data_IF_674035800872
#
_entry.id   IF_674035800872
#
_cell.length_a   1.000
_cell.length_b   1.000
_cell.length_c   1.000
_cell.angle_alpha   90.00
_cell.angle_beta   90.00
_cell.angle_gamma   90.00
#
_symmetry.space_group_name_H-M   'P 1'
#
loop_
_entity.id
_entity.type
_entity.pdbx_description
1 polymer ?
#
# COMPACT_ATOMS: atom_id res chain seq x y z
N UNK A 1 3.04 -3.42 19.61
CA UNK A 1 1.98 -4.72 19.16
C UNK A 1 2.62 -5.52 17.93
N UNK A 2 2.52 -6.77 18.05
CA UNK A 2 2.84 -7.86 17.14
C UNK A 2 1.65 -8.46 16.34
N UNK A 3 1.56 -8.17 15.11
CA UNK A 3 0.72 -8.72 13.99
C UNK A 3 0.71 -9.83 13.38
N UNK A 4 2.12 -10.90 14.09
CA UNK A 4 2.20 -12.10 13.88
C UNK A 4 0.89 -12.68 14.11
N UNK A 5 0.43 -13.59 13.58
CA UNK A 5 -0.80 -14.48 13.82
C UNK A 5 -2.57 -13.62 13.26
N UNK A 6 -2.35 -12.46 13.58
CA UNK A 6 -3.47 -11.31 13.41
C UNK A 6 -3.89 -10.87 12.35
N UNK A 7 -5.10 -10.67 12.10
CA UNK A 7 -5.46 -9.84 11.19
C UNK A 7 -4.95 -8.36 10.79
N UNK A 8 -4.14 -8.35 9.92
CA UNK A 8 -3.72 -6.42 9.57
C UNK A 8 -4.90 -5.70 8.81
N UNK A 9 -5.52 -4.64 9.33
CA UNK A 9 -6.71 -4.49 8.07
C UNK A 9 -5.85 -3.63 7.17
N UNK A 10 -6.86 -3.58 5.98
CA UNK A 10 -5.52 -3.67 4.61
C UNK A 10 -5.96 -1.94 4.57
N UNK A 11 -6.51 -0.96 5.17
CA UNK A 11 -7.03 0.05 4.71
C UNK A 11 -5.47 1.16 6.12
N UNK A 12 -5.36 0.37 7.04
CA UNK A 12 -3.97 0.89 8.29
C UNK A 12 -2.89 0.55 7.50
N UNK A 13 -2.54 -0.22 7.01
CA UNK A 13 -1.31 -0.78 6.63
C UNK A 13 -1.03 -0.13 5.34
N UNK A 14 0.55 0.43 5.08
CA UNK A 14 0.75 0.16 3.52
C UNK A 14 1.11 -0.83 2.48
N UNK A 15 1.36 -1.70 3.01
CA UNK A 15 0.88 -3.39 1.83
C UNK A 15 -0.42 -2.83 1.82
N UNK A 16 -1.13 -3.07 2.59
CA UNK A 16 -2.70 -2.88 2.46
C UNK A 16 -3.12 -1.92 1.21
N UNK A 17 -2.66 -1.00 1.93
CA UNK A 17 -3.22 0.37 0.92
C UNK A 17 -2.80 -0.33 -1.02
N UNK A 18 -1.21 -0.44 -0.61
CA UNK A 18 -1.04 -1.21 -2.20
C UNK A 18 -2.34 -2.03 -2.59
N UNK A 19 -2.43 -2.94 -2.00
CA UNK A 19 -3.33 -4.22 -2.56
C UNK A 19 -4.48 -3.48 -3.18
N UNK A 20 -5.06 -2.77 -2.22
CA UNK A 20 -6.58 -2.17 -2.29
C UNK A 20 -6.35 -1.07 -3.58
N UNK A 21 -5.20 -0.51 -3.56
CA UNK A 21 -4.98 0.60 -4.81
C UNK A 21 -5.03 -0.19 -6.33
N UNK A 22 -4.43 -1.83 -5.90
CA UNK A 22 -4.31 -2.42 -7.71
C UNK A 22 -5.48 -3.61 -7.47
N UNK A 23 -6.65 -3.50 -6.50
CA UNK A 23 -7.61 -4.74 -6.74
C UNK A 23 -8.14 -4.11 -8.17
N UNK A 24 -9.51 -5.67 -8.45
CA UNK A 24 -10.15 -4.73 -8.99
C UNK A 24 -11.32 -3.77 -8.56
N UNK A 25 -11.89 -3.08 -9.22
CA UNK A 25 -12.60 -1.81 -8.46
C UNK A 25 -14.03 -2.35 -8.05
N UNK A 26 -14.89 -3.51 -8.72
CA UNK A 26 -15.60 -4.49 -7.66
C UNK A 26 -15.27 -4.10 -6.65
N UNK A 27 -13.83 -5.31 -6.12
CA UNK A 27 -13.60 -5.63 -4.61
C UNK A 27 -13.06 -4.34 -4.14
N UNK A 28 -12.39 -3.36 -4.67
CA UNK A 28 -12.32 -2.11 -3.51
C UNK A 28 -13.45 -1.55 -3.28
N UNK A 29 -14.73 -1.30 -4.44
CA UNK A 29 -15.78 -0.77 -3.96
C UNK A 29 -16.85 -1.67 -2.88
N UNK A 30 -16.54 -3.10 -2.83
CA UNK A 30 -17.36 -3.79 -1.53
C UNK A 30 -16.26 -3.89 -0.40
N UNK A 31 -14.81 -3.67 -0.61
CA UNK A 31 -14.08 -3.54 0.70
C UNK A 31 -14.48 -1.43 1.15
N UNK A 32 -15.21 -1.18 0.48
CA UNK A 32 -15.07 0.54 0.94
C UNK A 32 -16.51 0.73 1.35
N UNK A 33 -17.25 -0.55 0.72
CA UNK A 33 -18.41 -0.43 1.37
C UNK A 33 -18.56 -0.74 2.85
N UNK A 34 -17.72 -1.26 3.31
CA UNK A 34 -17.95 -1.72 4.76
C UNK A 34 -16.99 -0.77 5.88
N UNK A 35 -17.52 -0.91 7.07
CA UNK A 35 -17.31 -0.12 7.65
C UNK A 35 -15.40 -0.14 7.85
N UNK A 36 -14.48 1.10 8.01
CA UNK A 36 -12.99 0.92 8.20
C UNK A 36 -12.53 0.86 9.91
N UNK A 37 -12.69 0.33 10.48
CA UNK A 37 -12.33 0.20 12.01
C UNK A 37 -11.02 1.13 12.05
N UNK A 38 -10.91 2.22 12.88
CA UNK A 38 -9.96 2.91 13.54
C UNK A 38 -9.30 1.72 14.77
N UNK A 39 -8.49 1.35 14.26
CA UNK A 39 -7.27 1.03 15.03
C UNK A 39 -6.12 1.49 16.27
N UNK A 40 -6.37 3.21 15.05
CA UNK A 40 -5.14 4.08 16.05
C UNK A 40 -6.50 5.73 16.12
N UNK A 41 -6.17 6.18 16.79
CA UNK A 41 -6.51 8.06 16.17
C UNK A 41 -6.45 8.61 14.65
N UNK A 42 -5.12 7.84 14.14
CA UNK A 42 -4.79 8.17 13.23
C UNK A 42 -5.16 7.13 12.00
N UNK A 43 -5.70 6.18 12.31
CA UNK A 43 -6.66 5.32 11.01
C UNK A 43 -7.57 6.27 10.13
N UNK A 44 -7.32 6.01 9.04
CA UNK A 44 -8.09 6.75 8.11
C UNK A 44 -9.27 5.71 8.00
N UNK A 45 -10.47 6.19 8.34
CA UNK A 45 -11.56 5.40 8.42
C UNK A 45 -12.87 6.33 7.34
N UNK A 46 -12.54 7.26 6.78
CA UNK A 46 -13.44 7.94 5.56
C UNK A 46 -13.27 7.26 4.42
N UNK A 47 -14.01 6.63 3.62
CA UNK A 47 -13.93 5.82 2.31
C UNK A 47 -13.85 6.82 0.79
N UNK A 48 -14.12 8.21 1.33
CA UNK A 48 -13.85 9.14 0.43
C UNK A 48 -12.21 9.49 0.79
N UNK A 49 -11.49 10.15 2.02
CA UNK A 49 -9.94 10.27 2.07
C UNK A 49 -9.71 9.12 2.09
N UNK A 50 -9.61 7.60 1.76
CA UNK A 50 -9.01 6.45 1.69
C UNK A 50 -8.90 6.48 0.00
N UNK A 51 -10.25 6.25 -0.14
CA UNK A 51 -9.98 6.62 -2.16
C UNK A 51 -9.24 7.21 -2.73
N UNK A 52 -9.00 8.88 -2.16
CA UNK A 52 -7.79 9.73 -2.74
C UNK A 52 -6.53 9.24 -2.70
N UNK A 53 -6.11 8.31 -1.72
CA UNK A 53 -4.90 7.80 -0.90
C UNK A 53 -4.65 6.95 -1.98
N UNK A 54 -5.54 5.99 -2.44
CA UNK A 54 -5.05 4.63 -3.06
C UNK A 54 -5.21 5.32 -4.70
N UNK A 55 -6.04 6.60 -5.25
CA UNK A 55 -5.81 6.71 -6.46
C UNK A 55 -4.22 7.79 -6.32
N UNK A 56 -3.46 8.34 -5.18
CA UNK A 56 -2.18 8.59 -5.22
C UNK A 56 -0.71 7.75 -4.92
N UNK A 57 -1.45 6.32 -4.15
CA UNK A 57 -0.84 5.21 -4.74
C UNK A 57 -0.30 4.93 -6.33
N UNK A 58 -1.66 5.23 -6.82
CA UNK A 58 -1.57 4.53 -8.11
C UNK A 58 -0.99 5.41 -8.83
N UNK A 59 -0.57 6.52 -8.61
CA UNK A 59 0.13 7.61 -9.53
C UNK A 59 1.51 7.82 -9.14
N UNK A 60 1.43 8.09 -8.01
CA UNK A 60 3.47 7.92 -7.38
C UNK A 60 4.06 6.35 -7.35
N UNK A 61 2.74 5.56 -7.18
CA UNK A 61 3.78 4.27 -7.16
C UNK A 61 3.77 3.75 -5.78
N UNK A 62 3.69 4.29 -4.40
CA UNK A 62 3.92 3.84 -3.30
C UNK A 62 2.70 4.56 -2.74
N UNK A 63 2.80 3.68 -0.98
CA UNK A 63 1.63 3.82 -0.30
C UNK A 63 2.62 4.17 0.86
N UNK A 64 1.96 4.95 1.97
CA UNK A 64 2.85 5.81 3.18
C UNK A 64 1.56 5.62 4.13
N UNK A 65 2.05 5.20 5.84
CA UNK A 65 1.13 5.16 6.63
C UNK A 65 2.29 6.07 7.51
N UNK A 66 1.39 6.95 8.41
CA UNK A 66 2.28 7.51 9.84
C UNK A 66 1.16 7.55 10.64
N UNK A 67 1.21 6.41 12.00
CA UNK A 67 0.70 6.60 13.05
C UNK A 67 -0.33 5.88 12.98
N UNK A 68 -1.02 4.97 11.58
CA UNK A 68 -2.02 4.65 11.11
C UNK A 68 -2.69 3.02 11.43
N UNK A 69 -1.81 2.12 11.62
CA UNK A 69 -1.67 1.18 11.87
C UNK A 69 -1.52 0.51 13.40
N UNK A 70 -0.16 1.76 14.08
CA UNK A 70 0.57 1.22 15.13
C UNK A 70 1.21 3.11 15.52
N UNK A 71 0.70 3.57 16.62
CA UNK A 71 1.57 4.38 16.94
C UNK A 71 2.91 4.37 17.27
N UNK A 72 3.05 5.51 16.57
CA UNK A 72 4.90 5.37 16.15
C UNK A 72 5.50 4.29 15.48
N UNK A 73 4.90 3.78 14.66
CA UNK A 73 4.68 3.46 13.07
C UNK A 73 4.60 3.91 12.06
N UNK A 74 6.05 4.11 11.37
CA UNK A 74 5.21 4.69 9.85
C UNK A 74 6.29 3.80 8.69
N UNK A 75 5.83 3.65 7.52
CA UNK A 75 5.96 2.98 6.49
C UNK A 75 5.68 3.26 5.45
N UNK A 76 6.34 3.05 4.05
CA UNK A 76 5.91 2.79 2.74
C UNK A 76 6.03 0.82 2.26
N UNK A 77 5.29 1.44 0.88
CA UNK A 77 5.08 0.07 -0.21
C UNK A 77 4.99 0.21 -0.93
N UNK A 78 5.42 -0.62 -2.03
CA UNK A 78 5.34 -0.55 -3.33
C UNK A 78 4.68 -1.86 -3.63
N UNK A 79 4.16 -1.56 -5.38
CA UNK A 79 3.57 -3.22 -5.82
C UNK A 79 4.58 -3.71 -6.28
N UNK A 80 4.67 -4.88 -5.85
CA UNK A 80 5.26 -6.36 -6.52
C UNK A 80 4.44 -7.23 -7.90
N UNK A 81 4.82 -6.66 -9.08
CA UNK A 81 4.53 -7.08 -10.20
C UNK A 81 4.88 -8.30 -10.71
N UNK A 82 3.70 -9.30 -11.33
CA UNK A 82 3.79 -10.07 -11.79
C UNK A 82 3.56 -10.18 -13.64
N UNK A 83 4.08 -11.68 -14.11
CA UNK A 83 4.13 -11.48 -15.48
C UNK A 83 3.30 -10.86 -15.94
N UNK A 84 2.33 -11.55 -16.08
CA UNK A 84 0.47 -10.68 -16.20
C UNK A 84 0.36 -9.12 -16.50
N UNK A 85 1.36 -8.51 -15.40
CA UNK A 85 0.93 -7.18 -15.17
C UNK A 85 0.22 -7.12 -13.73
N UNK A 86 -0.01 -8.02 -13.20
CA UNK A 86 -0.93 -7.53 -12.27
C UNK A 86 -0.23 -7.86 -11.09
N UNK A 87 -0.52 -7.12 -9.68
CA UNK A 87 -0.41 -6.74 -8.55
C UNK A 87 -0.22 -8.52 -7.50
N UNK A 88 1.10 -8.76 -7.54
CA UNK A 88 1.29 -9.81 -6.33
C UNK A 88 1.39 -9.95 -5.20
N UNK A 89 2.10 -8.99 -4.91
CA UNK A 89 2.36 -8.61 -3.65
C UNK A 89 2.58 -7.55 -3.26
N UNK A 90 2.96 -6.56 -2.29
CA UNK A 90 3.64 -5.73 -1.77
C UNK A 90 5.12 -5.60 -0.59
N UNK A 91 6.12 -5.12 -1.44
CA UNK A 91 7.36 -4.75 -0.33
C UNK A 91 7.25 -3.46 -0.05
N UNK A 92 7.45 -3.81 1.59
CA UNK A 92 7.36 -2.33 2.65
C UNK A 92 8.65 -2.20 2.96
N UNK A 93 8.61 -0.93 3.37
CA UNK A 93 9.77 -0.36 4.45
C UNK A 93 9.21 -0.02 5.45
N UNK A 94 9.23 -0.31 6.96
CA UNK A 94 8.61 0.17 8.15
C UNK A 94 9.79 -0.21 9.35
N UNK A 95 9.47 1.54 10.36
CA UNK A 95 10.06 1.12 11.54
C UNK A 95 9.28 2.23 12.56
N UNK A 96 10.14 2.41 13.31
CA UNK A 96 9.10 2.87 14.20
C UNK A 96 9.62 5.04 13.95
N UNK A 97 8.91 5.93 14.18
CA UNK A 97 8.61 6.80 13.33
C UNK A 97 10.03 8.04 13.79
N UNK A 98 10.95 7.69 14.98
CA UNK A 98 11.69 8.16 15.15
C UNK A 98 13.28 7.52 13.84
N UNK A 99 13.03 6.42 13.22
CA UNK A 99 14.18 5.98 12.43
C UNK A 99 13.68 6.29 10.90
N UNK A 100 12.07 6.23 10.89
CA UNK A 100 11.11 6.31 9.67
C UNK A 100 10.62 7.88 9.69
N UNK A 101 11.38 8.86 9.62
CA UNK A 101 10.43 9.53 9.96
C UNK A 101 9.57 10.56 8.41
N UNK A 102 8.95 11.71 8.64
CA UNK A 102 7.59 11.60 7.89
C UNK A 102 8.56 12.35 6.66
N UNK A 103 9.82 13.00 6.99
CA UNK A 103 10.27 13.73 6.19
C UNK A 103 11.22 12.78 4.81
N UNK A 104 11.40 11.62 5.97
CA UNK A 104 12.31 10.41 4.96
C UNK A 104 11.18 9.83 3.78
N UNK A 105 9.57 9.79 4.03
CA UNK A 105 9.07 8.76 3.62
C UNK A 105 8.56 8.71 1.93
N UNK A 106 8.81 10.27 1.04
CA UNK A 106 9.17 10.02 -0.18
C UNK A 106 10.62 8.86 -0.84
N UNK A 107 11.57 9.71 -0.38
CA UNK A 107 12.86 8.65 -0.14
C UNK A 107 13.04 7.58 -0.04
N UNK A 108 12.43 7.43 0.60
CA UNK A 108 11.92 5.80 0.81
C UNK A 108 11.26 4.68 0.01
N UNK A 109 9.66 5.81 -0.12
CA UNK A 109 8.85 5.34 -1.15
C UNK A 109 9.18 5.49 -2.72
N UNK A 110 10.52 5.62 -2.96
CA UNK A 110 11.15 5.69 -4.00
C UNK A 110 12.42 4.27 -4.53
N UNK A 111 12.86 4.07 -3.08
CA UNK A 111 13.52 2.92 -2.61
C UNK A 111 12.75 1.67 -2.43
N UNK A 112 11.17 1.88 -1.99
CA UNK A 112 10.45 0.96 -2.70
C UNK A 112 10.21 0.15 -3.71
N UNK A 113 9.51 1.42 -4.09
CA UNK A 113 9.37 1.03 -6.04
C UNK A 113 10.67 0.47 -6.71
N UNK A 114 12.11 0.64 -6.45
CA UNK A 114 13.27 0.34 -6.74
C UNK A 114 13.34 -1.15 -6.64
N UNK A 115 13.31 -1.54 -5.28
CA UNK A 115 13.54 -3.01 -4.97
C UNK A 115 12.46 -3.69 -5.36
N UNK A 116 11.16 -3.35 -5.20
CA UNK A 116 9.61 -4.07 -5.50
C UNK A 116 9.57 -4.40 -7.64
N UNK A 117 10.50 -3.17 -7.87
CA UNK A 117 11.23 -3.63 -9.25
C UNK A 117 11.45 -4.67 -9.27
N UNK A 118 13.05 -4.41 -9.03
CA UNK A 118 13.32 -5.90 -9.06
C UNK A 118 12.98 -7.08 -8.98
N UNK A 119 12.37 -7.25 -7.72
CA UNK A 119 11.64 -8.27 -7.28
C UNK A 119 10.76 -8.96 -8.38
N UNK A 120 10.07 -7.92 -8.93
CA UNK A 120 8.80 -7.81 -10.43
C UNK A 120 9.77 -8.14 -11.29
N UNK A 121 10.78 -7.62 -11.69
CA UNK A 121 11.13 -8.02 -13.20
C UNK A 121 11.75 -9.91 -12.87
N UNK A 122 12.35 -10.33 -11.72
CA UNK A 122 12.70 -11.78 -11.62
C UNK A 122 11.06 -12.54 -11.66
N UNK A 123 9.75 -12.08 -11.38
CA UNK A 123 8.79 -12.43 -11.42
C UNK A 123 8.07 -12.43 -13.21
N UNK A 124 9.44 -12.41 -13.55
CA UNK A 124 8.87 -11.75 -15.67
C UNK A 124 7.99 -10.85 -16.10
N UNK A 125 7.93 -9.65 -15.32
CA UNK A 125 7.32 -8.50 -14.95
C UNK A 125 8.13 -7.68 -16.16
N UNK A 126 7.49 -7.28 -17.13
CA UNK A 126 8.18 -6.61 -18.63
C UNK A 126 8.45 -4.88 -18.57
N UNK A 127 7.89 -4.53 -17.14
CA UNK A 127 7.30 -3.08 -16.99
C UNK A 127 5.94 -2.27 -17.49
N UNK A 128 5.15 -3.21 -18.00
CA UNK A 128 3.52 -3.02 -18.83
C UNK A 128 2.71 -3.67 -17.42
N UNK A 129 1.82 -2.40 -17.11
CA UNK A 129 1.18 -3.19 -16.11
C UNK A 129 -0.01 -3.06 -16.87
N UNK A 130 -1.23 -4.23 -16.63
CA UNK A 130 -2.04 -4.92 -17.02
C UNK A 130 -2.94 -3.37 -17.17
N UNK A 131 -3.49 -3.63 -18.47
CA UNK A 131 -3.89 -2.22 -19.47
C UNK A 131 -5.11 -2.23 -19.50
N UNK A 132 -6.31 -3.20 -19.81
CA UNK A 132 -7.76 -2.77 -19.33
C UNK A 132 -7.85 -2.76 -17.89
N UNK A 133 -7.50 -3.26 -17.01
CA UNK A 133 -7.93 -3.29 -15.68
C UNK A 133 -6.91 -2.28 -14.68
N UNK A 134 -5.75 -1.69 -15.11
CA UNK A 134 -4.62 -0.65 -14.42
C UNK A 134 -6.09 -0.15 -13.51
N UNK A 135 -6.89 0.84 -13.61
CA UNK A 135 -7.84 1.70 -12.87
C UNK A 135 -8.94 1.35 -12.56
N UNK A 136 -9.30 -0.48 -12.51
CA UNK A 136 -10.72 -0.48 -12.37
C UNK A 136 -10.67 -1.10 -10.56
#
# INVERSE_FOLDING_TARGET
>A
TNWVGRRTPLHASSSGKVLLAHMPEAERQRFLGRPLEAVTPRTVTDPAVLLRQLEEVRTRGYATIRDELEEGLNAVAAPVWQLGGEVAAALSISGPSFRVRSVDLARLGRLAIDAAGAVSRRLGWTGAAHEPGRWR
#
